data_IF_472226476479
#
_entry.id   IF_472226476479
#
_cell.length_a   1.000
_cell.length_b   1.000
_cell.length_c   1.000
_cell.angle_alpha   90.00
_cell.angle_beta   90.00
_cell.angle_gamma   90.00
#
_symmetry.space_group_name_H-M   'P 1'
#
loop_
_entity.id
_entity.type
_entity.pdbx_description
1 polymer ?
#
# COMPACT_ATOMS: atom_id res chain seq x y z
N UNK A 1 -23.09 11.05 17.21
CA UNK A 1 -22.93 10.10 18.71
C UNK A 1 -21.66 10.83 19.49
N UNK A 2 -21.95 10.78 20.53
CA UNK A 2 -20.88 10.76 21.51
C UNK A 2 -20.71 9.66 22.13
N UNK A 3 -21.08 8.66 21.91
CA UNK A 3 -20.73 7.07 22.58
C UNK A 3 -20.63 6.54 21.18
N UNK A 4 -19.51 5.83 21.35
CA UNK A 4 -19.09 5.10 20.09
C UNK A 4 -19.84 3.55 20.12
N UNK A 5 -20.02 3.21 21.06
CA UNK A 5 -21.36 1.95 21.47
C UNK A 5 -22.31 2.05 20.91
N UNK A 6 -22.81 3.12 21.25
CA UNK A 6 -24.13 3.70 20.58
C UNK A 6 -24.27 3.97 19.00
N UNK A 7 -23.04 4.47 18.78
CA UNK A 7 -23.22 4.83 17.46
C UNK A 7 -22.87 3.47 16.72
N UNK A 8 -22.57 1.84 17.06
CA UNK A 8 -22.27 1.10 16.10
C UNK A 8 -23.59 0.31 16.18
N UNK A 9 -24.18 0.48 17.22
CA UNK A 9 -25.39 -0.50 17.15
C UNK A 9 -26.45 0.61 16.55
N UNK A 10 -26.21 1.59 15.78
CA UNK A 10 -27.39 2.31 15.40
C UNK A 10 -27.91 1.44 13.61
N UNK A 11 -27.44 0.80 13.22
CA UNK A 11 -27.75 0.09 12.06
C UNK A 11 -26.90 0.07 11.12
N UNK A 12 -25.95 0.98 11.21
CA UNK A 12 -25.01 1.28 9.99
C UNK A 12 -23.86 0.02 9.57
N UNK A 13 -24.10 -0.15 8.09
CA UNK A 13 -23.73 -1.24 7.52
C UNK A 13 -21.98 -1.66 7.51
N UNK A 14 -21.38 -0.46 7.25
CA UNK A 14 -20.12 0.06 6.96
C UNK A 14 -19.47 1.31 7.47
N UNK A 15 -18.29 1.45 8.58
CA UNK A 15 -17.35 2.10 8.81
C UNK A 15 -15.80 2.59 8.14
N UNK A 16 -15.57 4.00 8.34
CA UNK A 16 -14.39 4.09 7.76
C UNK A 16 -13.11 4.19 9.16
N UNK A 17 -12.29 3.58 9.28
CA UNK A 17 -11.73 3.65 10.56
C UNK A 17 -10.64 4.73 10.11
N UNK A 18 -9.65 6.18 10.82
CA UNK A 18 -9.15 6.86 10.46
C UNK A 18 -8.35 7.22 12.04
N UNK A 19 -8.54 6.08 12.80
CA UNK A 19 -8.04 6.15 14.64
C UNK A 19 -6.52 6.00 14.37
N UNK A 20 -5.17 6.23 15.31
CA UNK A 20 -4.23 5.97 15.55
C UNK A 20 -3.80 4.36 15.36
N UNK A 21 -2.75 4.58 14.79
CA UNK A 21 -2.80 2.75 14.40
C UNK A 21 -3.39 1.98 16.02
N UNK A 22 -2.52 2.14 16.81
CA UNK A 22 -2.54 1.44 18.14
C UNK A 22 -3.91 1.05 18.15
N UNK A 23 -4.82 1.92 17.99
CA UNK A 23 -6.43 1.60 18.17
C UNK A 23 -7.21 0.82 17.01
N UNK A 24 -6.13 0.32 16.18
CA UNK A 24 -7.15 0.13 14.70
C UNK A 24 -7.14 -2.06 14.98
N UNK A 25 -6.55 -2.36 16.15
CA UNK A 25 -6.65 -3.66 15.93
C UNK A 25 -8.53 -3.75 17.09
N UNK A 26 -8.46 -3.06 17.93
CA UNK A 26 -10.34 -2.79 18.85
C UNK A 26 -11.07 -2.63 18.13
N UNK A 27 -11.12 -1.94 17.48
CA UNK A 27 -11.64 -0.51 16.97
C UNK A 27 -12.39 -1.64 15.83
N UNK A 28 -11.26 -1.95 14.86
CA UNK A 28 -11.66 -3.00 13.92
C UNK A 28 -12.61 -4.11 14.40
N UNK A 29 -11.84 -5.33 15.06
CA UNK A 29 -12.61 -6.20 16.34
C UNK A 29 -13.92 -5.66 16.36
N UNK A 30 -14.59 -4.94 16.82
CA UNK A 30 -15.24 -4.04 17.31
C UNK A 30 -16.24 -4.10 16.10
N UNK A 31 -15.97 -3.41 15.52
CA UNK A 31 -16.66 -3.60 14.00
C UNK A 31 -17.65 -4.91 13.76
N UNK A 32 -16.46 -5.34 13.24
CA UNK A 32 -16.42 -6.71 12.45
C UNK A 32 -17.81 -7.83 13.69
N UNK A 33 -17.00 -7.56 14.61
CA UNK A 33 -18.16 -8.66 15.82
C UNK A 33 -19.47 -8.15 15.74
N UNK A 34 -19.78 -6.92 15.97
CA UNK A 34 -21.38 -5.87 15.19
C UNK A 34 -21.85 -6.81 13.76
N UNK A 35 -20.65 -6.92 12.78
CA UNK A 35 -21.19 -7.21 11.44
C UNK A 35 -21.10 -6.05 10.61
N UNK A 36 -20.52 -5.54 10.92
CA UNK A 36 -20.08 -4.08 10.30
C UNK A 36 -18.56 -3.87 9.36
N UNK A 37 -18.93 -3.90 8.06
CA UNK A 37 -17.60 -4.06 7.05
C UNK A 37 -17.20 -2.55 7.31
N UNK A 38 -16.00 -2.92 7.39
CA UNK A 38 -14.61 -2.14 7.93
C UNK A 38 -13.50 -1.59 6.56
N UNK A 39 -13.30 -0.43 6.14
CA UNK A 39 -12.40 0.43 5.57
C UNK A 39 -11.38 1.18 6.77
N UNK A 40 -9.81 0.54 6.88
CA UNK A 40 -9.18 1.00 7.63
C UNK A 40 -7.93 2.20 6.76
N UNK A 41 -7.44 3.36 7.44
CA UNK A 41 -6.38 3.20 6.59
C UNK A 41 -5.07 2.34 6.84
N UNK A 42 -4.02 2.39 6.25
CA UNK A 42 -3.04 1.39 6.12
C UNK A 42 -2.02 1.84 7.76
N UNK A 43 -1.43 0.98 8.33
CA UNK A 43 -1.32 -0.89 8.24
C UNK A 43 -3.01 -0.99 8.88
N UNK A 44 -3.70 -1.73 8.50
CA UNK A 44 -4.36 -2.89 9.36
C UNK A 44 -3.89 -2.86 11.00
N UNK A 45 -2.94 -3.13 11.37
CA UNK A 45 -2.18 -3.35 12.47
C UNK A 45 -0.57 -3.58 12.07
N UNK A 46 0.22 -2.85 12.90
CA UNK A 46 1.66 -3.02 12.82
C UNK A 46 2.03 -4.55 13.20
N UNK A 47 1.64 -5.32 13.81
CA UNK A 47 1.56 -7.00 14.49
C UNK A 47 0.76 -7.44 13.32
N UNK A 48 1.71 -8.28 12.68
CA UNK A 48 0.83 -9.13 11.75
C UNK A 48 0.05 -10.43 12.27
N UNK A 49 0.49 -10.63 13.53
CA UNK A 49 -0.10 -11.92 13.95
C UNK A 49 -1.80 -11.03 14.11
N UNK A 50 -1.77 -10.03 14.31
CA UNK A 50 -3.38 -9.00 14.59
C UNK A 50 -3.94 -8.77 13.32
N UNK A 51 -3.08 -8.64 12.50
CA UNK A 51 -3.85 -8.54 11.14
C UNK A 51 -4.18 -10.30 10.42
N UNK A 52 -3.48 -10.77 10.93
CA UNK A 52 -4.14 -12.42 10.12
C UNK A 52 -5.42 -12.64 11.14
N UNK A 53 -5.81 -12.09 12.26
CA UNK A 53 -7.26 -12.55 13.24
C UNK A 53 -8.06 -11.77 12.86
N UNK A 54 -7.89 -10.50 12.14
CA UNK A 54 -8.86 -9.38 11.77
C UNK A 54 -9.74 -9.93 10.26
N UNK A 55 -8.77 -10.48 9.82
CA UNK A 55 -8.77 -10.72 8.50
C UNK A 55 -9.51 -12.20 8.57
N UNK A 56 -9.02 -13.21 9.38
CA UNK A 56 -9.83 -14.48 9.30
C UNK A 56 -11.30 -14.19 10.12
N UNK A 57 -11.40 -13.04 11.15
CA UNK A 57 -12.61 -12.59 11.59
C UNK A 57 -13.63 -12.16 10.37
N UNK A 58 -12.67 -11.74 9.66
CA UNK A 58 -14.08 -10.67 8.57
C UNK A 58 -14.55 -11.97 8.03
N UNK A 59 -13.44 -12.59 7.13
CA UNK A 59 -13.92 -13.70 6.50
C UNK A 59 -14.81 -14.81 6.89
N UNK A 60 -14.90 -15.11 8.27
CA UNK A 60 -15.43 -15.87 8.05
C UNK A 60 -17.12 -15.45 8.79
N UNK A 61 -17.16 -13.83 8.61
CA UNK A 61 -18.76 -13.41 8.91
C UNK A 61 -19.30 -12.98 7.59
N UNK A 62 -18.15 -13.20 6.50
CA UNK A 62 -18.27 -12.86 5.01
C UNK A 62 -18.49 -10.96 5.00
N UNK A 63 -17.75 -10.08 5.88
CA UNK A 63 -17.43 -9.36 5.90
C UNK A 63 -16.08 -8.45 5.36
N UNK A 64 -16.12 -6.97 4.69
CA UNK A 64 -15.41 -6.55 3.94
C UNK A 64 -14.05 -5.86 4.80
N UNK A 65 -13.29 -6.19 5.10
CA UNK A 65 -11.97 -5.30 5.78
C UNK A 65 -11.20 -4.96 4.34
N UNK A 66 -11.27 -3.65 4.08
CA UNK A 66 -10.28 -3.01 2.97
C UNK A 66 -9.34 -1.99 3.45
N UNK A 67 -7.78 -2.77 3.60
CA UNK A 67 -7.34 -1.99 3.73
C UNK A 67 -7.21 -0.96 2.56
N UNK A 68 -6.50 0.89 3.17
CA UNK A 68 -6.44 1.89 2.55
C UNK A 68 -4.63 1.74 1.94
N UNK A 69 -4.81 1.01 0.66
CA UNK A 69 -4.03 0.88 -0.28
C UNK A 69 -4.01 2.11 -1.32
N UNK A 70 -4.24 3.24 -1.38
CA UNK A 70 -4.36 4.07 -2.22
C UNK A 70 -3.27 3.99 -3.41
N UNK A 71 -2.43 3.80 -3.52
CA UNK A 71 -1.84 3.75 -4.60
C UNK A 71 -1.99 2.92 -5.77
N UNK A 72 -2.73 1.62 -5.07
CA UNK A 72 -3.56 0.46 -6.29
C UNK A 72 -4.34 1.02 -7.10
N UNK A 73 -4.49 2.21 -6.82
CA UNK A 73 -6.31 2.68 -7.06
C UNK A 73 -5.31 3.86 -8.17
N UNK A 74 -4.36 4.76 -7.90
CA UNK A 74 -3.99 5.84 -8.27
C UNK A 74 -3.87 5.90 -9.94
N UNK A 75 -4.78 6.94 -10.61
CA UNK A 75 -4.57 6.53 -12.24
C UNK A 75 -3.73 6.09 -12.57
N UNK A 76 -2.27 6.73 -12.55
CA UNK A 76 -1.28 6.24 -12.59
C UNK A 76 -0.54 5.29 -12.74
N UNK A 77 -0.22 4.52 -11.60
CA UNK A 77 -0.31 3.55 -11.02
C UNK A 77 -0.99 2.32 -12.02
N UNK A 78 -2.29 2.51 -11.83
CA UNK A 78 -3.38 1.66 -12.96
C UNK A 78 -2.60 1.73 -13.83
N UNK A 79 -1.91 2.66 -14.88
CA UNK A 79 -1.61 2.66 -16.16
C UNK A 79 -0.35 1.86 -15.67
N UNK A 80 0.45 2.09 -15.12
CA UNK A 80 1.56 1.22 -14.98
C UNK A 80 1.68 -0.45 -14.86
N UNK A 81 0.11 -0.36 -13.71
CA UNK A 81 -0.35 -2.20 -13.74
C UNK A 81 -0.47 -2.84 -15.36
N UNK A 82 -0.65 -2.03 -16.00
CA UNK A 82 -1.34 -2.33 -17.73
C UNK A 82 -0.33 -2.56 -18.57
N UNK A 83 1.07 -2.34 -17.81
CA UNK A 83 2.34 -2.97 -19.33
C UNK A 83 2.55 -3.68 -19.13
N UNK A 84 2.64 -4.78 -20.52
CA UNK A 84 2.71 -5.95 -20.32
C UNK A 84 4.63 -6.49 -20.34
N UNK A 85 4.82 -7.88 -19.90
CA UNK A 85 5.80 -8.20 -20.10
C UNK A 85 7.13 -7.43 -18.95
N UNK A 86 6.68 -6.56 -18.46
CA UNK A 86 7.59 -5.91 -16.98
C UNK A 86 8.69 -7.47 -16.78
N UNK A 87 9.51 -6.57 -16.92
CA UNK A 87 11.22 -6.81 -16.68
C UNK A 87 11.97 -6.73 -15.40
N UNK A 88 11.69 -4.98 -15.20
CA UNK A 88 12.23 -4.86 -14.12
C UNK A 88 11.14 -3.36 -13.52
N UNK A 89 11.54 -3.40 -12.07
CA UNK A 89 10.66 -2.25 -11.55
C UNK A 89 11.52 -1.97 -10.57
N UNK A 90 11.36 -0.15 -10.52
CA UNK A 90 12.54 0.75 -9.41
C UNK A 90 11.15 1.30 -8.79
N UNK A 91 11.00 1.36 -7.22
CA UNK A 91 10.03 2.43 -6.81
C UNK A 91 11.09 2.74 -5.18
N UNK A 92 10.89 3.91 -5.48
CA UNK A 92 12.00 4.79 -4.44
C UNK A 92 10.76 5.43 -3.81
N UNK A 93 11.33 5.89 -2.66
CA UNK A 93 10.54 7.06 -1.50
C UNK A 93 11.55 7.59 -1.14
N UNK A 94 11.99 9.18 -1.40
CA UNK A 94 12.95 9.88 -0.56
C UNK A 94 12.18 10.81 0.71
N UNK A 95 12.18 11.10 1.50
CA UNK A 95 12.11 11.76 3.04
C UNK A 95 13.32 12.59 3.22
N UNK A 96 12.38 13.80 3.71
CA UNK A 96 13.72 14.82 4.44
C UNK A 96 13.49 14.76 5.60
N UNK A 97 15.11 14.23 6.30
CA UNK A 97 15.71 14.33 7.41
C UNK A 97 14.40 13.68 8.77
N UNK A 98 13.54 12.60 8.32
CA UNK A 98 12.74 12.04 9.39
C UNK A 98 13.53 11.14 9.98
N UNK A 99 12.46 11.38 11.35
CA UNK A 99 13.39 10.60 12.12
C UNK A 99 11.92 9.84 13.07
N UNK A 100 12.30 7.90 12.87
CA UNK A 100 10.71 7.40 13.36
C UNK A 100 11.97 6.05 13.76
N UNK A 101 11.23 5.23 14.73
CA UNK A 101 11.90 4.01 14.64
C UNK A 101 11.59 2.87 13.65
N UNK A 102 12.79 2.14 13.57
CA UNK A 102 12.51 0.86 11.99
C UNK A 102 11.08 0.28 12.17
N UNK A 103 10.62 -0.08 13.13
CA UNK A 103 9.27 -1.00 12.66
C UNK A 103 8.28 -0.12 12.77
N UNK A 104 7.57 0.94 13.12
CA UNK A 104 7.32 2.38 12.81
C UNK A 104 7.22 2.87 11.69
N UNK A 105 8.74 3.17 10.76
CA UNK A 105 9.43 3.20 9.95
C UNK A 105 8.47 2.49 8.41
N UNK A 106 8.79 1.33 8.62
CA UNK A 106 8.52 0.02 7.89
C UNK A 106 6.56 -0.28 7.51
N UNK A 107 6.13 0.33 9.00
CA UNK A 107 4.66 0.14 8.70
C UNK A 107 4.05 1.12 8.48
N UNK A 108 4.51 2.37 8.71
CA UNK A 108 4.24 3.82 7.95
C UNK A 108 3.88 4.00 6.60
N UNK A 109 5.43 4.25 5.96
CA UNK A 109 6.12 4.47 5.02
C UNK A 109 6.52 3.65 4.11
N UNK A 110 7.12 2.84 4.34
CA UNK A 110 7.72 1.52 3.54
C UNK A 110 6.61 0.64 3.05
N UNK A 111 5.72 0.24 4.13
CA UNK A 111 4.47 -0.12 3.56
C UNK A 111 3.93 -0.32 2.76
N UNK A 112 3.93 1.37 2.21
CA UNK A 112 3.06 1.94 1.30
C UNK A 112 3.88 1.45 -0.59
N UNK A 113 5.26 1.82 -0.64
CA UNK A 113 5.90 1.26 -1.36
C UNK A 113 6.34 -0.37 -1.86
N UNK A 114 6.02 -0.95 -0.69
CA UNK A 114 6.74 -2.24 -0.70
C UNK A 114 5.06 -3.10 -1.38
N UNK A 115 3.68 -2.24 -1.13
CA UNK A 115 2.42 -3.11 -1.45
C UNK A 115 2.10 -2.66 -2.79
N UNK A 116 2.98 -1.24 -3.30
CA UNK A 116 3.11 -1.13 -4.76
C UNK A 116 3.94 -2.00 -5.49
N UNK A 117 4.69 -2.13 -4.59
CA UNK A 117 5.47 -3.11 -5.78
C UNK A 117 4.92 -4.63 -5.87
N UNK A 118 4.63 -5.50 -4.75
CA UNK A 118 3.82 -6.02 -4.88
C UNK A 118 2.39 -6.02 -5.51
N UNK A 119 1.44 -5.17 -5.61
CA UNK A 119 0.71 -4.96 -7.03
C UNK A 119 0.99 -4.82 -7.95
N UNK A 120 2.14 -3.95 -8.20
CA UNK A 120 2.86 -3.92 -10.24
C UNK A 120 3.56 -5.29 -10.34
N UNK A 121 3.71 -6.25 -9.76
CA UNK A 121 4.21 -7.63 -10.00
C UNK A 121 3.16 -8.77 -10.29
N UNK A 122 3.05 -9.21 -11.78
CA UNK A 122 2.10 -9.98 -11.98
C UNK A 122 2.12 -11.21 -11.56
N UNK A 123 3.14 -11.99 -10.92
CA UNK A 123 3.58 -12.90 -10.90
C UNK A 123 3.82 -13.29 -8.91
N UNK A 124 4.28 -14.02 -8.39
CA UNK A 124 4.67 -14.52 -7.36
C UNK A 124 5.75 -14.06 -6.70
N UNK A 125 6.25 -13.89 -5.88
CA UNK A 125 7.55 -13.45 -5.26
C UNK A 125 8.26 -14.75 -5.07
N UNK A 126 9.31 -14.80 -5.63
CA UNK A 126 9.79 -16.50 -5.14
C UNK A 126 11.13 -15.86 -4.37
N UNK A 127 11.90 -14.60 -4.16
CA UNK A 127 12.73 -14.44 -3.20
C UNK A 127 12.67 -12.87 -2.70
N UNK A 128 13.05 -12.98 -1.58
CA UNK A 128 13.37 -11.92 -0.88
C UNK A 128 14.24 -11.39 -0.33
N UNK A 129 15.30 -10.02 -1.17
CA UNK A 129 16.65 -9.46 0.05
C UNK A 129 16.47 -8.51 0.29
N UNK A 130 16.91 -8.37 1.29
CA UNK A 130 16.74 -6.87 2.29
C UNK A 130 17.32 -6.30 3.06
N UNK A 131 18.11 -5.00 3.55
CA UNK A 131 19.06 -4.61 4.00
C UNK A 131 18.52 -3.60 4.69
N UNK A 132 18.36 -3.25 5.80
CA UNK A 132 18.18 -1.77 7.03
C UNK A 132 19.09 -1.39 7.61
N UNK A 133 19.40 -0.25 7.24
CA UNK A 133 20.50 0.80 7.30
C UNK A 133 19.71 1.80 8.29
N UNK A 134 20.07 1.44 9.86
CA UNK A 134 19.55 2.44 10.85
C UNK A 134 20.82 3.30 11.99
N UNK A 135 19.69 4.38 12.70
CA UNK A 135 21.00 4.66 13.81
C UNK A 135 20.40 4.86 15.01
N UNK A 136 20.57 4.73 15.56
CA UNK A 136 20.29 4.81 17.12
C UNK A 136 18.19 4.42 17.01
N UNK A 137 18.53 3.30 16.97
CA UNK A 137 17.59 2.72 16.66
C UNK A 137 15.74 3.19 15.74
N UNK A 138 16.37 4.50 14.97
CA UNK A 138 16.04 4.67 14.05
C UNK A 138 15.95 4.73 11.91
N UNK A 139 14.97 4.77 11.59
CA UNK A 139 15.44 4.16 10.03
C UNK A 139 16.44 5.39 9.63
N UNK A 140 17.15 4.65 8.79
CA UNK A 140 18.06 5.72 8.05
C UNK A 140 17.73 5.41 6.39
N UNK A 141 17.36 3.97 5.83
CA UNK A 141 17.68 4.07 4.49
C UNK A 141 16.93 2.14 4.64
N UNK A 142 16.09 1.87 4.08
CA UNK A 142 16.41 0.46 3.70
C UNK A 142 16.25 0.02 2.09
N UNK A 143 16.35 -1.15 1.33
CA UNK A 143 16.16 -1.57 0.14
C UNK A 143 15.96 -2.62 0.24
N UNK A 144 15.26 -3.57 -0.71
CA UNK A 144 14.48 -4.53 -0.78
C UNK A 144 14.39 -5.17 -2.31
N UNK A 145 15.05 -6.50 -2.25
CA UNK A 145 15.01 -6.63 -3.73
C UNK A 145 13.80 -7.83 -3.52
N UNK A 146 12.96 -7.91 -5.06
CA UNK A 146 11.86 -8.83 -5.03
C UNK A 146 12.13 -9.56 -6.55
N UNK A 147 12.08 -11.04 -6.32
CA UNK A 147 12.19 -11.66 -7.59
C UNK A 147 11.18 -12.58 -7.87
N UNK A 148 10.43 -12.48 -8.80
CA UNK A 148 9.51 -13.20 -9.78
C UNK A 148 10.78 -14.65 -10.66
N UNK A 149 9.38 -15.16 -11.30
CA UNK A 149 9.83 -15.75 -12.56
C UNK A 149 10.72 -15.54 -13.65
N UNK A 150 10.09 -14.24 -13.99
CA UNK A 150 10.27 -13.21 -15.14
C UNK A 150 10.50 -11.75 -14.91
N UNK A 151 10.49 -11.02 -13.62
CA UNK A 151 10.90 -9.68 -13.07
C UNK A 151 11.46 -9.72 -11.81
N UNK A 152 12.13 -8.87 -11.70
CA UNK A 152 13.17 -8.40 -10.75
C UNK A 152 12.70 -6.85 -10.37
N UNK A 153 11.95 -6.90 -8.91
CA UNK A 153 11.60 -5.59 -8.31
C UNK A 153 12.52 -4.73 -7.18
N UNK A 154 12.86 -4.04 -7.71
CA UNK A 154 13.83 -2.62 -6.32
C UNK A 154 12.92 -1.69 -5.70
N UNK A 155 12.65 -2.15 -4.62
CA UNK A 155 11.73 -1.12 -3.81
C UNK A 155 13.01 -0.55 -2.80
N UNK A 156 12.78 0.66 -2.41
CA UNK A 156 13.68 1.83 -1.32
C UNK A 156 13.42 2.99 -0.73
N UNK A 157 13.56 3.03 0.53
CA UNK A 157 13.41 4.25 1.04
C UNK A 157 14.23 5.14 1.68
N UNK A 158 14.39 6.33 1.69
CA UNK A 158 15.83 6.71 2.23
C UNK A 158 15.10 8.35 2.83
N UNK A 159 15.41 7.72 4.25
CA UNK A 159 15.06 9.09 4.63
C UNK A 159 15.23 10.70 5.43
N UNK A 160 16.68 10.30 4.72
CA UNK A 160 18.14 11.60 4.40
C UNK A 160 18.29 11.83 3.02
N UNK A 161 17.22 11.72 2.16
CA UNK A 161 17.12 12.00 0.46
C UNK A 161 17.20 13.78 0.44
N UNK A 162 17.04 14.68 1.29
CA UNK A 162 17.11 15.68 0.58
C UNK A 162 16.09 16.26 0.33
N UNK A 163 14.87 15.19 -0.64
CA UNK A 163 13.67 16.01 -0.80
C UNK A 163 12.70 14.86 -0.75
N UNK A 164 11.34 15.31 -0.30
CA UNK A 164 10.20 14.27 -0.79
C UNK A 164 9.62 14.34 -2.11
N UNK A 165 10.11 12.99 -2.13
CA UNK A 165 9.64 12.14 -3.62
C UNK A 165 9.50 10.67 -3.27
N UNK A 166 8.12 10.21 -4.25
CA UNK A 166 8.18 8.82 -4.61
C UNK A 166 8.19 8.79 -6.03
N UNK A 167 8.63 7.75 -6.99
CA UNK A 167 8.84 7.57 -7.87
C UNK A 167 9.12 5.62 -8.25
N UNK A 168 8.05 5.47 -9.09
CA UNK A 168 7.91 4.06 -9.58
C UNK A 168 8.48 4.12 -11.05
N UNK A 169 9.07 3.19 -11.51
CA UNK A 169 9.78 2.94 -13.18
C UNK A 169 8.94 1.35 -13.34
N UNK A 170 8.59 1.39 -14.32
CA UNK A 170 8.56 -0.08 -14.98
C UNK A 170 9.61 -0.30 -16.12
N UNK A 171 9.71 -1.47 -16.77
CA UNK A 171 10.92 -1.11 -17.71
C UNK A 171 10.08 -2.49 -18.45
N UNK A 172 10.14 -2.61 -19.78
CA UNK A 172 9.32 -3.73 -20.73
C UNK A 172 10.22 -3.65 -21.86
N UNK A 173 9.73 -4.88 -22.97
CA UNK A 173 10.15 -4.69 -23.98
C UNK A 173 9.90 -3.62 -25.43
N UNK A 174 8.77 -3.05 -24.61
CA UNK A 174 8.07 -1.74 -25.23
C UNK A 174 8.80 -0.49 -25.09
N UNK A 175 9.02 -0.29 -23.60
CA UNK A 175 10.01 0.80 -23.42
C UNK A 175 9.94 1.29 -21.73
N UNK A 176 9.99 2.10 -21.02
CA UNK A 176 10.69 2.79 -19.71
C UNK A 176 8.89 3.21 -19.60
N UNK A 177 8.43 3.77 -18.42
CA UNK A 177 7.34 4.16 -18.11
C UNK A 177 7.74 4.46 -17.13
N UNK A 178 7.96 5.83 -16.17
CA UNK A 178 7.95 5.67 -15.05
C UNK A 178 6.62 7.24 -14.58
N UNK A 179 6.77 7.33 -13.25
CA UNK A 179 5.49 8.14 -12.61
C UNK A 179 6.13 8.11 -11.47
N UNK A 180 6.31 9.79 -11.38
CA UNK A 180 6.35 10.89 -10.07
C UNK A 180 5.21 11.39 -9.10
N UNK A 181 5.60 11.22 -8.12
CA UNK A 181 4.58 11.30 -6.97
C UNK A 181 2.97 11.47 -7.23
N UNK A 182 3.32 10.21 -7.74
CA UNK A 182 1.64 9.45 -8.62
C UNK A 182 1.04 10.65 -9.70
N UNK A 183 1.80 11.47 -9.77
CA UNK A 183 1.14 12.38 -10.87
C UNK A 183 1.46 12.28 -12.37
N UNK A 184 3.06 12.26 -12.36
CA UNK A 184 3.48 12.88 -13.18
C UNK A 184 4.08 11.35 -14.08
N UNK A 185 3.84 11.46 -15.34
CA UNK A 185 4.56 10.12 -15.94
C UNK A 185 5.00 10.20 -16.92
N UNK A 186 5.88 9.77 -16.63
CA UNK A 186 6.70 9.89 -18.55
C UNK A 186 6.88 8.09 -18.93
N UNK A 187 6.80 8.32 -20.77
CA UNK A 187 6.92 7.03 -21.31
C UNK A 187 7.84 7.09 -22.37
N UNK A 188 8.91 6.19 -22.54
CA UNK A 188 10.77 6.33 -22.74
C UNK A 188 10.45 5.26 -23.80
N UNK A 189 10.48 5.41 -25.12
CA UNK A 189 10.33 4.10 -26.03
C UNK A 189 11.45 4.56 -27.26
N UNK A 190 10.95 3.63 -28.59
CA UNK A 190 12.06 3.57 -29.70
C UNK A 190 11.62 5.39 -30.58
N UNK A 191 10.35 5.80 -30.40
CA UNK A 191 9.86 6.85 -30.84
C UNK A 191 10.43 8.16 -30.15
N UNK A 192 10.72 8.44 -28.86
CA UNK A 192 11.40 9.30 -28.17
C UNK A 192 10.55 9.13 -26.67
N UNK A 193 10.47 10.53 -25.83
CA UNK A 193 9.94 10.70 -24.44
C UNK A 193 8.81 11.77 -24.91
N UNK A 194 7.48 11.05 -24.18
CA UNK A 194 6.30 11.79 -24.00
C UNK A 194 6.21 12.25 -22.15
N UNK A 195 5.47 13.05 -22.33
CA UNK A 195 4.71 13.63 -20.57
C UNK A 195 3.67 13.29 -20.84
N UNK A 196 3.04 12.49 -19.86
CA UNK A 196 1.31 12.56 -19.58
C UNK A 196 1.38 12.95 -18.50
N UNK A 197 0.81 14.26 -17.67
CA UNK A 197 -0.07 14.45 -16.58
C UNK A 197 -1.85 14.66 -16.59
N UNK A 198 -2.20 14.94 -15.55
CA UNK A 198 -3.41 15.77 -15.04
C UNK A 198 -3.67 16.72 -15.77
N UNK A 199 -5.09 17.20 -16.19
CA UNK A 199 -5.71 18.46 -16.43
C UNK A 199 -5.58 18.97 -15.18
N UNK A 200 -5.75 20.68 -14.90
CA UNK A 200 -5.67 21.26 -14.02
C UNK A 200 -7.12 21.54 -13.08
N UNK A 201 -7.98 20.50 -13.41
CA UNK A 201 -9.10 20.48 -12.56
C UNK A 201 -9.50 19.36 -12.04
N UNK A 202 -8.34 18.26 -12.15
CA UNK A 202 -8.30 16.97 -11.70
C UNK A 202 -7.91 16.98 -10.10
N UNK A 203 -8.65 16.36 -9.36
CA UNK A 203 -8.73 16.68 -7.84
C UNK A 203 -7.56 15.71 -7.01
N UNK A 204 -7.08 16.25 -5.93
CA UNK A 204 -6.19 15.37 -5.65
C UNK A 204 -6.39 14.39 -4.83
N UNK A 205 -7.39 13.99 -4.07
CA UNK A 205 -7.49 12.71 -3.46
C UNK A 205 -7.80 11.98 -4.93
N UNK A 206 -8.33 11.58 -5.79
CA UNK A 206 -8.91 10.97 -6.95
C UNK A 206 -7.29 11.64 -8.00
N UNK A 207 -6.31 11.84 -7.85
CA UNK A 207 -5.07 11.88 -8.35
C UNK A 207 -4.34 10.74 -7.47
N UNK A 208 -4.51 10.93 -6.45
CA UNK A 208 -3.36 9.49 -5.61
C UNK A 208 -4.55 8.39 -5.02
N UNK A 209 -5.35 8.53 -6.07
CA UNK A 209 -5.93 7.00 -5.21
C UNK A 209 -6.89 6.98 -4.38
N UNK A 210 -7.46 8.05 -3.69
CA UNK A 210 -8.32 7.66 -2.42
C UNK A 210 -9.73 8.06 -2.92
N UNK A 211 -10.22 8.82 -3.46
CA UNK A 211 -11.75 8.75 -4.24
C UNK A 211 -11.42 7.30 -4.52
N UNK A 212 -11.11 7.00 -6.08
CA UNK A 212 -11.40 5.51 -6.71
C UNK A 212 -11.63 4.40 -6.02
N UNK A 213 -10.45 4.47 -4.26
CA UNK A 213 -10.87 3.56 -3.61
C UNK A 213 -11.89 3.32 -2.74
N UNK A 214 -11.87 4.14 -1.87
CA UNK A 214 -13.61 4.52 -1.47
C UNK A 214 -14.60 4.22 -2.24
N UNK A 215 -14.71 4.67 -3.38
CA UNK A 215 -15.67 4.52 -4.51
C UNK A 215 -15.72 2.55 -4.32
N UNK A 216 -14.99 2.50 -4.50
CA UNK A 216 -14.74 0.94 -4.78
C UNK A 216 -15.30 -0.10 -3.68
N UNK A 217 -14.68 0.59 -2.46
CA UNK A 217 -15.10 -0.29 -1.04
C UNK A 217 -16.97 -0.11 -0.48
N UNK A 218 -17.50 1.12 -1.43
CA UNK A 218 -18.84 1.72 -1.02
C UNK A 218 -19.42 0.40 -2.27
N UNK A 219 -19.37 0.49 -3.21
CA UNK A 219 -19.14 -0.69 -4.37
C UNK A 219 -19.22 -1.72 -3.85
N UNK A 220 -18.62 -2.03 -3.57
CA UNK A 220 -18.23 -3.65 -2.77
C UNK A 220 -19.13 -4.28 -1.91
N UNK A 221 -19.24 -3.07 -1.28
CA UNK A 221 -20.49 -3.70 0.64
C UNK A 221 -21.56 -4.41 -0.84
N UNK A 222 -21.92 -3.62 -1.66
CA UNK A 222 -23.10 -4.03 -2.58
C UNK A 222 -22.99 -5.47 -3.19
N UNK A 223 -21.64 -5.12 -3.63
CA UNK A 223 -21.52 -6.74 -4.51
C UNK A 223 -21.04 -7.53 -3.95
N UNK A 224 -20.47 -7.52 -2.63
CA UNK A 224 -19.60 -8.11 -1.88
C UNK A 224 -18.47 -8.76 -2.39
N UNK A 225 -17.72 -8.11 -2.82
CA UNK A 225 -16.39 -7.90 -3.44
C UNK A 225 -15.02 -6.67 -2.88
N UNK A 226 -14.58 -7.58 -2.16
CA UNK A 226 -13.38 -6.09 -1.75
C UNK A 226 -12.54 -6.10 -2.94
N UNK A 227 -11.85 -4.63 -3.06
CA UNK A 227 -11.50 -3.96 -3.88
C UNK A 227 -10.18 -4.54 -3.28
N UNK A 228 -9.59 -4.17 -2.37
CA UNK A 228 -8.49 -4.72 -1.94
C UNK A 228 -8.05 -6.45 -1.09
N UNK A 229 -8.12 -7.05 -2.04
CA UNK A 229 -8.63 -8.56 -1.35
C UNK A 229 -7.85 -8.88 0.18
N UNK A 230 -8.11 -9.56 0.90
CA UNK A 230 -7.66 -9.63 2.38
C UNK A 230 -6.32 -10.45 2.26
N UNK A 231 -5.90 -11.64 1.35
CA UNK A 231 -4.93 -12.09 1.13
C UNK A 231 -3.63 -11.33 0.28
N UNK A 232 -3.61 -10.08 -0.52
CA UNK A 232 -3.51 -9.10 -0.93
C UNK A 232 -2.89 -8.10 0.13
N UNK A 233 -3.72 -7.78 1.19
CA UNK A 233 -3.17 -7.43 2.59
C UNK A 233 -2.31 -7.49 3.09
N UNK A 234 -3.04 -9.18 3.45
CA UNK A 234 -1.84 -10.27 3.69
C UNK A 234 -0.35 -10.16 3.63
N UNK A 235 0.10 -10.33 2.22
CA UNK A 235 0.98 -10.37 1.77
C UNK A 235 1.57 -9.17 1.95
N UNK A 236 1.24 -7.70 1.82
CA UNK A 236 1.80 -6.74 2.03
C UNK A 236 2.54 -6.26 3.21
N UNK A 237 1.20 -6.42 4.57
CA UNK A 237 1.95 -6.65 5.52
C UNK A 237 3.47 -7.78 6.09
N UNK A 238 3.20 -9.30 5.46
CA UNK A 238 3.50 -10.28 5.54
C UNK A 238 5.26 -9.97 5.02
N UNK A 239 5.33 -8.70 4.08
CA UNK A 239 6.42 -8.31 3.51
C UNK A 239 7.05 -7.31 4.61
N UNK A 240 6.88 -6.71 5.10
CA UNK A 240 7.06 -5.66 6.07
C UNK A 240 7.78 -6.54 6.84
N UNK A 241 6.80 -7.75 7.64
CA UNK A 241 7.34 -8.35 8.99
C UNK A 241 8.76 -9.20 8.52
N UNK A 242 8.67 -10.04 7.39
CA UNK A 242 9.55 -10.68 6.62
C UNK A 242 11.28 -10.26 6.79
N UNK A 243 10.88 -8.86 6.28
CA UNK A 243 11.84 -7.25 5.90
C UNK A 243 12.70 -7.18 7.51
N UNK A 244 11.91 -7.05 7.98
CA UNK A 244 12.11 -6.71 9.92
C UNK A 244 12.96 -8.04 10.45
N UNK A 245 12.29 -8.99 9.89
CA UNK A 245 12.76 -9.88 10.58
C UNK A 245 13.79 -10.44 10.38
N UNK A 246 14.19 -10.43 9.06
CA UNK A 246 15.57 -10.64 8.30
C UNK A 246 16.76 -10.05 8.82
N UNK A 247 16.43 -8.26 9.01
CA UNK A 247 17.56 -7.85 9.47
C UNK A 247 17.52 -7.28 11.33
N UNK A 248 16.91 -8.57 12.04
CA UNK A 248 17.08 -8.85 13.53
C UNK A 248 15.85 -7.81 14.17
N UNK A 249 14.55 -7.16 13.56
CA UNK A 249 13.69 -6.23 14.82
C UNK A 249 12.65 -6.84 14.74
#
# INVERSE_FOLDING_TARGET
YTDVDEWMDSGIEAAFVHVATAAHESVIRSLLERGIAVYVDKPISDNLAEVKQLIDLADSKGLLLTAGFNRRFAPMIRRLKEIPDKNMLFIRKGRINLVEPVRQAVYDLFLHIGDAALYLLDEEVLSVQSKIIEKDGNLKRIWVELETKTASCFVSMNYEAGANQEVMEIQSPEGIVRVVDLTDMTTSDQAGTHLTGFGDWEGTLRKRGFEPLIRGFIEGIMKKENPVTTDSAYLSHSLCEKILQDNGY
#
